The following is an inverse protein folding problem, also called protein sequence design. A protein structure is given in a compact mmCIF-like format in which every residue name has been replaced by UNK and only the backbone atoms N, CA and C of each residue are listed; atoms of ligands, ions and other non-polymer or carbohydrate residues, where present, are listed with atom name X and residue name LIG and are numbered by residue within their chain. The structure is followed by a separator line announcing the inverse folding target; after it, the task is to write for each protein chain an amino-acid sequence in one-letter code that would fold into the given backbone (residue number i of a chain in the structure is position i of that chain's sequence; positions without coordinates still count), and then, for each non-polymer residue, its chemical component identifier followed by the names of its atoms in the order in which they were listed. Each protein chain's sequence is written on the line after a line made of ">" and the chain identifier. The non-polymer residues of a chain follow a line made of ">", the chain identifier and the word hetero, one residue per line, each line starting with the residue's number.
data_IF_134568724527
#
_entry.id   IF_134568724527
#
_cell.length_a   1.000
_cell.length_b   1.000
_cell.length_c   1.000
_cell.angle_alpha   90.00
_cell.angle_beta   90.00
_cell.angle_gamma   90.00
#
_symmetry.space_group_name_H-M   'P 1'
#
loop_
_entity.id
_entity.type
_entity.pdbx_description
1 polymer ?
#
# COMPACT_ATOMS: atom_id res chain seq x y z
N UNK A 1 -6.64 13.41 2.49
CA UNK A 1 -6.66 13.56 1.03
C UNK A 1 -7.04 11.63 0.81
N UNK A 2 -8.28 11.26 -0.28
CA UNK A 2 -8.24 10.19 -0.61
C UNK A 2 -7.63 9.62 -1.89
N UNK A 3 -7.39 7.91 -1.90
CA UNK A 3 -6.41 7.89 -3.10
C UNK A 3 -7.22 7.73 -4.72
N UNK A 4 -8.61 8.66 -4.50
CA UNK A 4 -8.99 8.42 -5.73
C UNK A 4 -8.55 9.42 -6.95
N UNK A 5 -7.77 10.33 -6.54
CA UNK A 5 -6.71 11.51 -7.53
C UNK A 5 -5.04 11.18 -7.04
N UNK A 6 -4.15 11.26 -7.74
CA UNK A 6 -2.56 11.40 -7.77
C UNK A 6 -2.42 12.72 -6.91
N UNK A 7 -1.66 13.53 -6.26
CA UNK A 7 -0.73 14.74 -6.08
C UNK A 7 -0.80 15.45 -7.65
N UNK A 8 -0.62 14.98 -8.47
CA UNK A 8 -0.84 15.61 -10.03
C UNK A 8 -1.94 15.67 -10.94
N UNK A 9 -3.16 15.26 -10.02
CA UNK A 9 -4.36 15.64 -10.60
C UNK A 9 -4.68 14.00 -11.24
N UNK A 10 -4.16 12.83 -11.67
CA UNK A 10 -4.13 11.82 -12.21
C UNK A 10 -5.25 10.71 -11.14
N UNK A 11 -6.18 10.94 -12.15
CA UNK A 11 -7.04 9.49 -11.64
C UNK A 11 -7.16 7.78 -11.29
N UNK A 12 -6.77 7.48 -10.08
CA UNK A 12 -6.84 6.02 -9.79
C UNK A 12 -8.36 5.33 -10.58
N UNK A 13 -7.48 4.04 -11.32
CA UNK A 13 -8.68 3.39 -12.24
C UNK A 13 -9.60 2.84 -11.34
N UNK A 14 -8.88 2.04 -10.45
CA UNK A 14 -10.06 0.87 -9.80
C UNK A 14 -9.48 0.66 -8.09
N UNK A 15 -10.19 -0.58 -7.74
CA UNK A 15 -10.30 -1.08 -6.84
C UNK A 15 -8.59 -1.33 -6.22
N UNK A 16 -8.42 -1.78 -4.79
CA UNK A 16 -6.62 -2.09 -4.70
C UNK A 16 -7.16 -3.43 -3.62
N UNK A 17 -6.27 -4.76 -4.07
CA UNK A 17 -6.46 -5.68 -3.31
C UNK A 17 -5.18 -5.95 -2.37
N UNK A 18 -5.78 -5.82 -1.41
CA UNK A 18 -4.74 -6.75 0.06
C UNK A 18 -4.93 -7.59 0.21
N UNK A 19 -4.04 -8.21 0.32
CA UNK A 19 -3.52 -9.63 0.70
C UNK A 19 -3.07 -9.57 1.69
N UNK A 20 -3.20 -10.17 2.77
CA UNK A 20 -2.45 -9.90 3.95
C UNK A 20 -2.09 -11.81 4.78
N UNK A 21 -1.13 -11.63 4.23
CA UNK A 21 -0.35 -12.78 4.59
C UNK A 21 0.21 -13.72 5.69
N UNK A 22 0.08 -12.76 6.61
CA UNK A 22 0.15 -12.57 8.11
C UNK A 22 -0.73 -13.26 8.79
N UNK A 23 -2.24 -12.46 8.83
CA UNK A 23 -3.19 -12.96 9.37
C UNK A 23 -4.19 -13.79 8.36
N UNK A 24 -3.73 -14.28 7.17
CA UNK A 24 -4.49 -15.14 5.93
C UNK A 24 -5.54 -14.64 5.51
N UNK A 25 -5.31 -13.19 5.27
CA UNK A 25 -7.15 -12.11 4.80
C UNK A 25 -6.46 -11.95 3.48
N UNK A 26 -7.73 -11.88 2.72
CA UNK A 26 -7.85 -11.28 1.56
C UNK A 26 -9.16 -10.24 1.00
N UNK A 27 -9.23 -8.78 0.76
CA UNK A 27 -9.99 -8.16 0.84
C UNK A 27 -10.01 -6.49 -0.40
N UNK A 28 -10.77 -6.55 -0.89
CA UNK A 28 -10.57 -5.19 -1.72
C UNK A 28 -10.84 -3.73 -0.62
N UNK A 29 -10.54 -2.75 -1.39
CA UNK A 29 -11.37 -1.47 -0.82
C UNK A 29 -10.78 -0.93 -2.55
N UNK A 30 -11.93 0.16 -2.70
CA UNK A 30 -11.70 1.31 -3.46
C UNK A 30 -10.70 2.44 -3.18
N UNK A 31 -10.09 2.87 -4.45
CA UNK A 31 -9.05 3.88 -3.75
C UNK A 31 -9.62 5.35 -3.48
N UNK A 32 -10.63 5.69 -3.37
CA UNK A 32 -11.39 6.40 -2.40
C UNK A 32 -11.77 6.05 -1.27
N UNK A 33 -11.70 4.93 -0.46
CA UNK A 33 -11.63 4.24 0.54
C UNK A 33 -10.55 4.72 0.95
N UNK A 34 -9.30 4.88 0.91
CA UNK A 34 -8.20 4.87 0.57
C UNK A 34 -7.17 5.94 1.33
N UNK A 35 -6.70 6.20 2.27
CA UNK A 35 -5.36 7.19 1.89
C UNK A 35 -5.08 7.37 0.41
N UNK A 36 -4.37 8.52 -0.21
CA UNK A 36 -3.69 9.14 -0.78
C UNK A 36 -2.51 8.15 -1.19
N UNK A 37 -1.79 8.22 0.48
CA UNK A 37 -0.53 7.52 0.25
C UNK A 37 -0.29 5.85 0.31
N UNK A 38 -1.72 5.67 0.21
CA UNK A 38 -1.64 3.90 0.30
C UNK A 38 -1.99 3.99 -1.21
N UNK A 39 -2.57 4.75 -2.16
CA UNK A 39 -3.48 4.47 -3.32
C UNK A 39 -2.13 4.52 -3.99
N UNK A 40 -1.30 5.54 -3.92
CA UNK A 40 -0.18 6.25 -5.06
C UNK A 40 1.26 5.84 -4.34
N UNK A 41 2.41 5.55 -5.29
CA UNK A 41 3.22 5.67 -5.02
C UNK A 41 4.34 6.32 -6.04
N UNK A 42 5.20 7.34 -5.33
CA UNK A 42 6.08 8.31 -6.71
C UNK A 42 7.55 7.23 -6.51
N UNK A 43 7.70 7.33 -7.83
CA UNK A 43 8.74 6.16 -8.42
C UNK A 43 9.31 7.32 -9.31
N UNK A 44 10.47 7.69 -9.20
CA UNK A 44 11.42 8.66 -9.86
C UNK A 44 10.90 9.80 -10.34
N UNK A 45 9.78 10.31 -9.73
CA UNK A 45 9.06 11.80 -9.94
C UNK A 45 8.03 11.42 -10.68
N UNK A 46 7.71 10.09 -11.17
CA UNK A 46 6.63 9.08 -11.70
C UNK A 46 5.15 8.65 -10.58
N UNK A 47 4.07 9.27 -10.28
CA UNK A 47 2.78 8.83 -9.62
C UNK A 47 2.43 7.57 -10.19
N UNK A 48 2.37 6.64 -9.88
CA UNK A 48 1.87 5.08 -10.04
C UNK A 48 1.11 4.98 -8.94
N UNK A 49 -0.23 3.64 -9.90
CA UNK A 49 -1.43 3.97 -8.86
C UNK A 49 -1.02 2.49 -8.46
N UNK A 50 -1.53 2.27 -7.30
CA UNK A 50 -1.10 0.94 -6.18
C UNK A 50 -2.77 0.35 -6.46
N UNK A 51 -2.29 -0.64 -7.22
CA UNK A 51 -3.37 -2.02 -7.09
C UNK A 51 -3.61 -3.10 -6.55
N UNK A 52 -2.41 -3.53 -6.17
CA UNK A 52 -1.90 -4.80 -5.04
C UNK A 52 -1.18 -4.62 -3.78
N UNK A 53 -1.51 -4.94 -2.54
CA UNK A 53 -0.59 -4.43 -1.17
C UNK A 53 -0.73 -5.85 -0.82
N UNK A 54 0.39 -6.18 -0.66
CA UNK A 54 0.92 -7.67 -0.41
C UNK A 54 1.69 -7.57 1.25
N UNK A 55 1.11 -8.08 2.32
CA UNK A 55 1.24 -7.95 3.82
C UNK A 55 2.00 -9.31 4.61
N UNK A 56 3.27 -9.31 4.36
CA UNK A 56 4.01 -10.83 4.56
C UNK A 56 4.84 -10.46 6.27
N UNK A 57 5.66 -11.55 6.18
CA UNK A 57 6.32 -11.08 7.39
C UNK A 57 5.88 -11.86 9.55
N UNK A 58 5.87 -10.95 10.10
CA UNK A 58 5.26 -11.35 11.10
C UNK A 58 4.22 -10.34 11.98
N UNK A 59 3.45 -10.93 13.16
CA UNK A 59 2.44 -9.65 13.56
C UNK A 59 3.88 -8.70 14.47
N UNK A 60 5.00 -8.43 14.94
CA UNK A 60 5.74 -7.89 15.23
C UNK A 60 7.04 -7.55 14.08
N UNK A 61 6.69 -7.82 12.41
CA UNK A 61 7.34 -7.13 11.54
C UNK A 61 6.94 -7.10 10.63
N UNK A 62 5.56 -6.55 10.08
CA UNK A 62 5.40 -6.50 9.05
C UNK A 62 5.79 -5.51 7.80
N UNK A 63 5.61 -6.89 6.41
CA UNK A 63 6.47 -5.80 5.49
C UNK A 63 5.41 -5.77 4.57
N UNK A 64 5.17 -4.73 4.15
CA UNK A 64 4.14 -4.28 3.12
C UNK A 64 4.93 -3.66 1.76
N UNK A 65 4.01 -4.82 0.75
CA UNK A 65 5.05 -4.30 -0.32
C UNK A 65 3.48 -3.86 -1.56
N UNK A 66 3.77 -2.95 -1.85
CA UNK A 66 3.39 -2.26 -3.28
C UNK A 66 3.46 -2.76 -4.73
N UNK A 67 2.39 -2.90 -5.43
CA UNK A 67 2.45 -3.35 -6.64
C UNK A 67 1.78 -2.69 -7.48
N UNK A 68 2.17 -1.90 -8.69
CA UNK A 68 1.43 -1.25 -9.68
C UNK A 68 0.08 -2.35 -10.61
N UNK A 69 -0.13 -1.41 -11.79
CA UNK A 69 -0.81 -2.27 -12.72
C UNK A 69 0.49 -3.17 -13.15
N UNK A 70 -0.31 -4.28 -13.85
CA UNK A 70 0.49 -5.95 -14.08
C UNK A 70 1.26 -6.13 -13.45
N UNK A 71 1.09 -6.11 -11.60
CA UNK A 71 1.92 -6.84 -11.11
C UNK A 71 3.30 -6.08 -11.17
N UNK A 72 3.45 -4.89 -11.43
CA UNK A 72 5.10 -4.03 -11.35
C UNK A 72 5.32 -3.85 -10.15
N UNK A 73 6.54 -3.93 -9.46
CA UNK A 73 6.86 -3.77 -8.25
C UNK A 73 7.48 -2.26 -8.53
N UNK A 74 6.57 -1.78 -6.70
CA UNK A 74 6.55 0.05 -6.47
C UNK A 74 7.44 0.13 -5.65
N UNK A 75 7.04 -0.41 -4.38
CA UNK A 75 7.79 -0.33 -2.85
C UNK A 75 7.91 -1.03 -2.11
N UNK A 76 8.51 -1.43 -0.97
CA UNK A 76 8.49 -2.19 0.37
C UNK A 76 8.80 -0.81 1.38
N UNK A 77 7.70 -1.39 2.11
CA UNK A 77 8.32 -0.75 3.94
C UNK A 77 7.91 -1.64 4.35
N UNK A 78 8.89 -1.56 5.96
CA UNK A 78 9.42 -2.67 7.03
C UNK A 78 8.08 -1.59 7.79
N UNK A 79 7.03 -2.59 8.64
CA UNK A 79 6.57 -1.69 9.60
C UNK A 79 6.98 -2.48 11.10
N UNK A 80 7.76 -2.27 11.44
CA UNK A 80 7.91 -2.78 13.18
C UNK A 80 6.97 -2.09 14.07
N UNK A 81 6.96 -2.48 15.16
CA UNK A 81 5.80 -1.96 16.34
C UNK A 81 7.09 -0.77 16.92
N UNK A 82 6.51 0.33 17.46
CA UNK A 82 7.83 1.79 18.00
C UNK A 82 8.32 0.70 19.11
N UNK A 83 9.81 1.24 19.34
CA UNK A 83 10.51 0.77 20.83
C UNK A 83 9.62 0.65 21.86
N UNK A 84 9.64 -0.51 22.55
CA UNK A 84 9.12 -0.22 24.14
C UNK A 84 9.91 0.49 25.02
N UNK A 85 9.25 1.57 25.59
CA UNK A 85 10.23 2.36 26.74
C UNK A 85 10.81 1.80 27.56
N UNK A 86 12.45 1.70 27.27
CA UNK A 86 13.00 1.27 28.12
C UNK A 86 12.81 1.93 30.21
N UNK A 87 12.72 0.83 31.27
CA UNK A 87 12.16 1.03 32.02
C UNK A 87 13.45 1.88 33.19
#
# INVERSE_FOLDING_TARGET
>A
MTGKTSPVSATHPSQILFEDRVDDRQWTKQADEVPQTIAWVNVEGVWHCVTRIEITGTVEKRRITKYGQDGDFLETTIQSPPPRPRP
#
